data_IF_381357885100
#
_entry.id   IF_381357885100
#
_cell.length_a   1.000
_cell.length_b   1.000
_cell.length_c   1.000
_cell.angle_alpha   90.00
_cell.angle_beta   90.00
_cell.angle_gamma   90.00
#
_symmetry.space_group_name_H-M   'P 1'
#
loop_
_entity.id
_entity.type
_entity.pdbx_description
1 polymer ?
#
# COMPACT_ATOMS: atom_id res chain seq x y z
N UNK A 1 -12.84 2.65 15.54
CA UNK A 1 -12.18 1.47 14.94
C UNK A 1 -11.79 2.08 13.54
N UNK A 2 -10.27 2.53 13.43
CA UNK A 2 -9.70 2.96 12.27
C UNK A 2 -9.84 1.83 11.31
N UNK A 3 -10.02 1.81 10.11
CA UNK A 3 -9.21 0.95 8.93
C UNK A 3 -7.47 0.83 8.77
N UNK A 4 -7.00 -0.10 8.39
CA UNK A 4 -5.50 -0.24 8.89
C UNK A 4 -5.41 -0.69 7.73
N UNK A 5 -3.90 -0.12 6.52
CA UNK A 5 -3.36 -0.79 5.17
C UNK A 5 -2.01 -0.74 5.56
N UNK A 6 -1.37 -2.01 5.39
CA UNK A 6 0.00 -2.16 5.01
C UNK A 6 0.53 -2.05 3.80
N UNK A 7 1.27 -1.22 2.85
CA UNK A 7 2.14 -1.55 2.24
C UNK A 7 3.37 -2.23 2.56
N UNK A 8 3.98 -3.12 2.53
CA UNK A 8 5.21 -4.36 2.53
C UNK A 8 6.02 -4.10 1.45
N UNK A 9 7.03 -3.25 1.23
CA UNK A 9 7.87 -3.26 0.06
C UNK A 9 9.30 -3.78 0.43
N UNK A 10 10.28 -4.46 -0.90
CA UNK A 10 11.21 -4.60 -0.81
C UNK A 10 12.29 -4.00 -1.58
N UNK A 11 12.44 -2.74 -0.58
CA UNK A 11 13.39 -1.61 -1.19
C UNK A 11 14.51 -1.40 -0.32
N UNK A 12 15.55 -1.95 -0.49
CA UNK A 12 16.67 -1.07 0.79
C UNK A 12 17.04 -0.32 -0.09
N UNK A 13 17.14 0.72 1.41
CA UNK A 13 17.73 1.91 1.26
C UNK A 13 16.96 2.99 0.84
N UNK A 14 16.16 2.51 0.29
CA UNK A 14 14.81 4.11 -0.49
C UNK A 14 13.89 4.55 0.82
N UNK A 15 14.01 4.75 1.95
CA UNK A 15 13.22 4.99 3.30
C UNK A 15 12.80 6.48 3.01
N UNK A 16 14.26 7.02 3.13
CA UNK A 16 14.10 8.66 2.98
C UNK A 16 13.34 9.47 1.62
N UNK A 17 13.83 8.36 0.66
CA UNK A 17 13.37 8.39 -0.45
C UNK A 17 11.67 8.52 -0.91
N UNK A 18 10.91 7.24 -0.44
CA UNK A 18 9.57 7.07 -0.14
C UNK A 18 8.44 7.97 0.19
N UNK A 19 9.28 8.68 1.38
CA UNK A 19 8.69 10.07 2.70
C UNK A 19 8.91 10.93 1.66
N UNK A 20 9.74 11.43 0.99
CA UNK A 20 9.75 12.74 0.12
C UNK A 20 9.08 12.35 -0.94
N UNK A 21 8.72 11.06 -1.54
CA UNK A 21 7.78 11.07 -2.81
C UNK A 21 6.59 11.24 -2.55
N UNK A 22 6.34 10.61 -1.13
CA UNK A 22 4.54 11.03 -0.74
C UNK A 22 4.61 12.21 -0.34
N UNK A 23 5.82 12.92 0.00
CA UNK A 23 4.87 14.68 0.28
C UNK A 23 5.10 15.55 -1.18
N UNK A 24 5.58 15.06 -2.04
CA UNK A 24 5.43 15.41 -3.36
C UNK A 24 3.77 15.31 -4.30
N UNK A 25 3.03 14.37 -3.63
CA UNK A 25 1.49 13.94 -4.16
C UNK A 25 0.78 15.42 -3.64
N UNK A 26 -0.01 15.68 -4.46
CA UNK A 26 -1.02 16.92 -4.31
C UNK A 26 -2.10 16.21 -2.88
N UNK A 27 -2.23 16.99 -1.77
CA UNK A 27 -2.95 16.48 -0.72
C UNK A 27 -2.29 16.22 0.00
N UNK A 28 -1.05 15.44 0.32
CA UNK A 28 -0.53 14.63 0.78
C UNK A 28 0.68 15.81 1.98
N UNK A 29 0.63 16.07 2.89
CA UNK A 29 1.59 16.64 3.82
C UNK A 29 2.07 16.50 4.81
N UNK A 30 3.47 16.64 5.32
CA UNK A 30 4.01 16.18 6.55
C UNK A 30 2.96 16.53 7.80
N UNK A 31 3.12 16.03 8.44
CA UNK A 31 2.42 15.88 10.06
C UNK A 31 2.97 15.35 11.29
N UNK A 32 2.63 15.26 12.11
CA UNK A 32 2.98 14.69 13.60
C UNK A 32 3.40 13.34 13.87
N UNK A 33 4.41 12.59 13.58
CA UNK A 33 5.01 11.60 13.65
C UNK A 33 4.11 10.85 12.04
N UNK A 34 4.24 11.60 11.27
CA UNK A 34 4.14 11.03 9.76
C UNK A 34 4.27 11.90 8.70
N UNK A 35 2.95 11.45 7.69
CA UNK A 35 2.31 11.90 6.60
C UNK A 35 0.77 11.95 6.35
N UNK A 36 0.07 13.32 6.23
CA UNK A 36 -1.48 13.25 6.01
C UNK A 36 -1.76 13.16 4.79
N UNK A 37 -2.96 12.56 4.26
CA UNK A 37 -3.44 12.93 3.01
C UNK A 37 -4.93 13.08 3.36
N UNK A 38 -5.56 13.56 2.41
CA UNK A 38 -7.07 13.92 2.42
C UNK A 38 -7.96 11.60 2.82
N UNK A 39 -8.29 12.02 4.36
CA UNK A 39 -8.80 10.94 5.18
C UNK A 39 -8.09 10.13 5.79
N UNK A 40 -6.75 10.21 5.49
CA UNK A 40 -5.38 9.24 5.87
C UNK A 40 -4.37 9.43 6.76
N UNK A 41 -3.97 8.89 7.78
CA UNK A 41 -2.62 9.18 8.26
C UNK A 41 -1.53 8.00 8.01
N UNK A 42 -0.99 8.35 7.46
CA UNK A 42 0.77 7.60 6.94
C UNK A 42 1.87 7.45 8.07
N UNK A 43 1.91 6.65 8.34
CA UNK A 43 3.44 6.24 9.40
C UNK A 43 4.32 5.40 8.38
N UNK A 44 5.69 5.30 8.55
CA UNK A 44 6.13 4.43 7.78
C UNK A 44 7.55 3.98 8.78
N UNK A 45 7.65 2.87 8.61
CA UNK A 45 8.38 1.96 9.48
C UNK A 45 9.69 0.87 9.12
N UNK A 46 10.79 0.82 9.35
CA UNK A 46 10.98 -0.94 9.05
C UNK A 46 10.11 -1.54 9.20
N UNK A 47 9.87 -2.77 8.45
CA UNK A 47 9.21 -4.08 9.13
C UNK A 47 9.45 -4.60 10.03
N UNK A 48 9.04 -5.16 11.39
CA UNK A 48 8.87 -6.14 12.09
C UNK A 48 9.70 -7.77 11.84
N UNK A 49 10.11 -8.05 12.62
CA UNK A 49 11.00 -9.53 12.10
C UNK A 49 9.53 -10.83 11.71
N UNK A 50 8.56 -10.52 12.25
CA UNK A 50 6.92 -11.00 12.53
C UNK A 50 6.26 -10.82 11.32
N UNK A 51 6.31 -9.70 10.69
CA UNK A 51 5.81 -8.97 9.55
C UNK A 51 6.81 -9.79 8.35
N UNK A 52 8.11 -9.52 8.42
CA UNK A 52 8.86 -9.77 7.63
C UNK A 52 8.65 -11.16 7.06
N UNK A 53 9.14 -12.11 8.36
CA UNK A 53 8.82 -13.52 8.30
C UNK A 53 7.09 -13.89 7.42
N UNK A 54 6.44 -13.60 8.20
CA UNK A 54 4.85 -13.54 7.32
C UNK A 54 4.98 -13.92 5.71
N UNK A 55 5.50 -12.07 5.35
CA UNK A 55 5.83 -11.65 3.82
C UNK A 55 6.59 -12.83 3.41
N UNK A 56 7.83 -12.98 3.77
CA UNK A 56 8.64 -14.19 3.26
C UNK A 56 8.09 -15.26 2.91
N UNK A 57 7.14 -15.95 3.97
CA UNK A 57 6.36 -16.91 3.58
C UNK A 57 5.53 -17.36 2.89
N UNK A 58 4.57 -16.09 2.78
CA UNK A 58 3.15 -15.89 2.01
C UNK A 58 4.26 -15.81 0.51
N UNK A 59 4.85 -14.71 0.37
CA UNK A 59 5.22 -14.01 -1.02
C UNK A 59 6.47 -14.38 -1.77
N UNK A 60 7.09 -14.73 -0.21
CA UNK A 60 8.70 -15.11 -1.09
C UNK A 60 9.51 -14.05 -1.31
N UNK A 61 9.45 -13.03 -0.93
CA UNK A 61 10.25 -12.10 -0.69
C UNK A 61 10.44 -11.22 0.97
N UNK A 62 11.23 -10.74 1.11
CA UNK A 62 11.82 -10.14 2.21
C UNK A 62 11.66 -8.54 1.97
N UNK A 63 10.64 -7.83 2.97
CA UNK A 63 9.95 -6.41 3.26
C UNK A 63 11.34 -5.79 3.60
N UNK A 64 11.48 -4.65 3.39
CA UNK A 64 12.49 -3.34 4.06
C UNK A 64 11.94 -2.13 4.21
N UNK A 65 10.77 -1.97 4.03
CA UNK A 65 9.86 -0.69 4.24
C UNK A 65 8.48 -1.42 4.19
N UNK A 66 7.76 -1.06 5.31
CA UNK A 66 6.44 -0.91 5.98
C UNK A 66 6.06 0.52 5.97
N UNK A 67 4.47 0.34 5.17
CA UNK A 67 3.91 1.56 5.28
C UNK A 67 2.82 1.94 5.63
N UNK A 68 2.34 2.24 6.47
CA UNK A 68 0.74 1.92 6.91
C UNK A 68 0.14 3.27 7.05
N UNK A 69 -1.31 2.90 6.47
CA UNK A 69 -2.06 3.77 6.23
C UNK A 69 -3.32 3.49 7.28
N UNK A 70 -3.45 4.42 8.07
CA UNK A 70 -4.92 4.69 8.98
C UNK A 70 -5.88 5.31 8.92
N UNK A 71 -7.06 5.05 8.45
CA UNK A 71 -7.88 5.57 7.88
C UNK A 71 -9.58 6.24 8.69
N UNK A 72 -9.70 7.07 8.64
CA UNK A 72 -11.15 7.46 9.39
C UNK A 72 -12.02 6.45 9.03
N UNK A 73 -13.04 5.44 9.71
CA UNK A 73 -13.73 4.40 9.49
C UNK A 73 -15.01 5.44 8.86
N UNK A 74 -15.63 6.90 8.95
CA UNK A 74 -16.75 7.66 8.60
C UNK A 74 -16.29 8.48 7.23
N UNK A 75 -15.05 7.88 6.61
CA UNK A 75 -14.22 8.52 5.95
C UNK A 75 -15.10 8.10 4.40
N UNK A 76 -15.00 8.76 3.29
CA UNK A 76 -15.95 8.14 1.76
C UNK A 76 -14.91 7.00 1.29
N UNK A 77 -15.77 6.08 0.63
CA UNK A 77 -14.98 4.92 0.39
C UNK A 77 -14.02 5.24 -0.67
N UNK A 78 -14.92 5.88 -1.85
CA UNK A 78 -14.30 5.85 -2.53
C UNK A 78 -12.94 6.54 -2.78
N UNK A 79 -12.78 8.03 -2.32
CA UNK A 79 -11.96 8.99 -2.27
C UNK A 79 -10.90 8.61 -1.53
N UNK A 80 -11.52 7.26 -0.23
CA UNK A 80 -10.41 7.22 0.64
C UNK A 80 -9.13 6.25 0.08
N UNK A 81 -9.89 5.20 -0.73
CA UNK A 81 -9.14 4.35 -1.76
C UNK A 81 -8.75 4.71 -2.87
N UNK A 82 -8.76 5.66 -3.35
CA UNK A 82 -8.60 6.37 -4.32
C UNK A 82 -7.19 7.30 -3.67
N UNK A 83 -7.23 7.67 -2.86
CA UNK A 83 -5.89 9.06 -2.23
C UNK A 83 -5.24 7.24 -1.72
N UNK A 84 -5.22 6.20 -1.28
CA UNK A 84 -4.52 5.11 -0.45
C UNK A 84 -3.71 4.71 -1.86
N UNK A 85 -4.40 3.57 -2.54
CA UNK A 85 -3.73 3.53 -4.16
C UNK A 85 -3.08 4.50 -4.87
N UNK A 86 -3.22 5.96 -4.76
CA UNK A 86 -2.62 6.82 -5.71
C UNK A 86 -1.24 6.49 -4.44
N UNK A 87 -1.44 7.06 -3.32
CA UNK A 87 0.11 6.82 -3.01
C UNK A 87 0.76 5.28 -2.87
N UNK A 88 0.13 4.18 -2.50
CA UNK A 88 0.76 3.03 -2.93
C UNK A 88 1.55 3.17 -4.61
N UNK A 89 1.22 3.79 -5.42
CA UNK A 89 1.27 3.77 -6.82
C UNK A 89 2.50 4.53 -7.25
N UNK A 90 2.35 5.90 -6.24
CA UNK A 90 3.45 6.41 -6.46
C UNK A 90 4.91 5.97 -5.68
N UNK A 91 4.74 5.22 -4.67
CA UNK A 91 5.80 4.50 -4.23
C UNK A 91 6.42 3.54 -4.96
N UNK A 92 5.53 2.63 -5.69
CA UNK A 92 5.54 1.41 -6.61
C UNK A 92 6.52 2.06 -7.88
N UNK A 93 6.34 3.42 -8.57
CA UNK A 93 6.42 3.66 -9.50
C UNK A 93 8.00 3.55 -9.32
N UNK A 94 8.64 4.55 -7.99
CA UNK A 94 9.92 4.82 -7.42
C UNK A 94 10.88 3.30 -6.95
N UNK A 95 10.10 2.28 -6.97
CA UNK A 95 10.85 1.12 -6.45
C UNK A 95 10.58 -0.23 -7.47
N UNK A 96 11.98 -0.69 -7.49
CA UNK A 96 11.92 -1.52 -8.64
C UNK A 96 11.33 -3.43 -8.02
N UNK A 97 11.11 -2.84 -6.53
CA UNK A 97 10.88 -4.89 -5.66
C UNK A 97 9.45 -5.22 -5.54
N UNK A 98 9.95 -6.36 -5.14
CA UNK A 98 8.12 -6.86 -4.76
C UNK A 98 7.92 -6.06 -3.62
N UNK A 99 6.12 -5.82 -3.99
CA UNK A 99 5.40 -5.18 -2.73
C UNK A 99 3.87 -6.03 -2.63
N UNK A 100 3.52 -5.91 -1.31
CA UNK A 100 2.09 -6.90 -1.28
C UNK A 100 1.30 -5.53 -0.25
N UNK A 101 -0.20 -5.15 -0.44
CA UNK A 101 -0.92 -4.30 0.12
C UNK A 101 -1.65 -4.95 0.85
N UNK A 102 -1.83 -5.07 2.20
CA UNK A 102 -2.57 -5.91 3.13
C UNK A 102 -4.05 -4.97 3.62
N UNK A 103 -5.04 -5.38 4.31
CA UNK A 103 -5.85 -4.91 4.78
C UNK A 103 -5.91 -5.87 6.05
N UNK A 104 -5.87 -4.74 7.28
CA UNK A 104 -5.90 -5.79 8.79
C UNK A 104 -4.61 -6.68 8.78
N UNK A 105 -2.95 -6.41 8.15
CA UNK A 105 -2.41 -7.32 8.00
C UNK A 105 -3.02 -9.09 7.49
N UNK A 106 -4.25 -8.93 6.95
CA UNK A 106 -4.55 -10.24 6.95
C UNK A 106 -5.07 -10.13 5.33
N UNK A 107 -5.49 -9.29 4.55
CA UNK A 107 -6.45 -9.59 3.97
C UNK A 107 -5.91 -8.51 2.41
N UNK A 108 -5.26 -9.73 1.42
CA UNK A 108 -4.46 -9.05 0.37
C UNK A 108 -5.09 -8.46 -0.91
N UNK A 109 -4.86 -6.44 -0.71
CA UNK A 109 -5.70 -5.81 -1.38
C UNK A 109 -4.86 -6.07 -2.94
N UNK A 110 -3.44 -5.95 -2.90
CA UNK A 110 -2.44 -6.02 -4.35
C UNK A 110 -1.38 -6.45 -3.81
N UNK A 111 -0.59 -6.75 -5.09
CA UNK A 111 0.33 -7.94 -5.05
C UNK A 111 1.18 -7.56 -5.98
N UNK A 112 2.95 -6.58 -5.71
CA UNK A 112 3.67 -6.68 -7.40
C UNK A 112 4.39 -8.03 -7.04
N UNK A 113 4.15 -8.32 -8.19
CA UNK A 113 5.57 -9.25 -8.12
C UNK A 113 6.53 -9.19 -9.95
N UNK A 114 7.53 -9.29 -9.48
CA UNK A 114 8.59 -9.23 -10.89
C UNK A 114 7.87 -8.32 -11.85
N UNK A 115 7.37 -7.06 -11.34
CA UNK A 115 7.04 -6.18 -12.67
C UNK A 115 5.55 -6.35 -12.59
N UNK A 116 4.47 -7.60 -12.13
CA UNK A 116 3.32 -7.90 -12.69
C UNK A 116 2.51 -7.23 -11.09
N UNK A 117 1.24 -5.99 -11.97
CA UNK A 117 0.49 -5.75 -10.78
C UNK A 117 -0.64 -7.05 -10.59
N UNK A 118 -0.99 -7.37 -9.95
CA UNK A 118 -1.77 -8.66 -9.02
C UNK A 118 -2.97 -7.72 -8.30
N UNK A 119 -4.14 -8.16 -8.65
CA UNK A 119 -5.19 -6.97 -7.64
C UNK A 119 -6.10 -8.58 -7.14
N UNK A 120 -6.24 -8.30 -5.71
CA UNK A 120 -7.49 -9.68 -4.85
C UNK A 120 -8.58 -9.37 -5.47
N UNK A 121 -9.64 -10.20 -6.36
CA UNK A 121 -11.32 -9.63 -6.71
C UNK A 121 -12.04 -9.24 -5.49
N UNK A 122 -11.86 -8.30 -4.71
CA UNK A 122 -12.67 -7.80 -3.53
C UNK A 122 -13.80 -7.29 -3.95
N UNK A 123 -14.97 -7.99 -3.57
CA UNK A 123 -15.93 -7.33 -3.65
C UNK A 123 -16.42 -6.06 -3.36
N UNK A 124 -17.01 -5.13 -4.02
CA UNK A 124 -16.72 -3.54 -3.51
C UNK A 124 -15.90 -2.63 -3.20
N UNK A 125 -14.05 -3.43 -3.41
CA UNK A 125 -13.19 -2.67 -3.22
C UNK A 125 -13.25 -1.97 -4.41
N UNK A 126 -12.98 -2.47 -5.57
CA UNK A 126 -12.45 -2.08 -7.16
C UNK A 126 -13.97 -1.44 -8.03
N UNK A 127 -13.71 -0.15 -7.99
CA UNK A 127 -15.06 0.42 -8.46
C UNK A 127 -14.22 0.90 -9.67
N UNK A 128 -14.87 1.90 -10.64
CA UNK A 128 -14.40 2.13 -11.91
C UNK A 128 -12.92 3.57 -11.46
N UNK A 129 -13.28 4.29 -10.65
CA UNK A 129 -12.65 5.44 -10.04
C UNK A 129 -11.61 4.43 -9.37
N UNK A 130 -11.46 4.17 -8.76
CA UNK A 130 -10.47 3.22 -7.69
C UNK A 130 -9.52 2.77 -8.84
N UNK A 131 -10.03 1.76 -9.74
CA UNK A 131 -8.89 1.13 -10.82
C UNK A 131 -8.38 2.35 -12.13
N UNK A 132 -9.05 3.37 -12.28
CA UNK A 132 -8.54 4.41 -12.81
C UNK A 132 -7.46 4.86 -12.30
N UNK A 133 -6.73 4.49 -10.74
CA UNK A 133 -5.53 5.17 -10.08
C UNK A 133 -4.27 4.21 -10.62
N UNK A 134 -4.51 3.07 -11.45
CA UNK A 134 -3.80 1.67 -11.43
C UNK A 134 -3.45 1.74 -12.59
N UNK A 135 -1.63 1.11 -13.00
CA UNK A 135 -1.38 1.12 -14.42
C UNK A 135 -2.51 0.30 -15.13
N UNK A 136 -2.35 0.38 -16.83
CA UNK A 136 -3.02 -0.23 -17.12
C UNK A 136 -3.20 -1.79 -17.47
N UNK A 137 -1.77 -2.56 -16.92
CA UNK A 137 -1.33 -3.82 -17.28
C UNK A 137 -1.64 -4.96 -16.07
N UNK A 138 -2.20 -4.18 -14.65
CA UNK A 138 -3.09 -5.22 -13.79
C UNK A 138 -3.52 -6.16 -14.04
N UNK A 139 -3.54 -7.33 -13.27
CA UNK A 139 -4.39 -8.82 -13.00
C UNK A 139 -5.36 -9.00 -12.37
N UNK A 140 -6.33 -9.54 -12.58
CA UNK A 140 -7.18 -9.98 -11.23
C UNK A 140 -6.56 -11.53 -10.66
N UNK A 141 -6.42 -11.54 -9.32
CA UNK A 141 -6.35 -13.28 -9.01
C UNK A 141 -6.30 -13.24 -7.77
N UNK A 142 -6.84 -14.40 -7.72
CA UNK A 142 -7.62 -14.84 -6.24
C UNK A 142 -6.10 -14.82 -5.13
N UNK A 143 -6.24 -14.19 -4.36
CA UNK A 143 -5.07 -14.40 -3.58
C UNK A 143 -5.44 -14.82 -1.79
N UNK A 144 -5.37 -15.78 -1.00
CA UNK A 144 -5.57 -16.46 0.05
C UNK A 144 -5.72 -14.92 1.32
N UNK A 145 -6.09 -15.01 2.61
CA UNK A 145 -5.68 -14.70 3.47
C UNK A 145 -4.97 -15.29 4.21
N UNK A 146 -3.62 -14.47 4.81
CA UNK A 146 -2.35 -14.63 5.31
C UNK A 146 -2.79 -14.79 6.50
#
# INVERSE_FOLDING_TARGET
>A
MSLHYTLSIAAPGLFDTLAKRLQELPGYRPAAGGIAAPDLQIDMSPPDEVEAGIIEEAFGFTPTASISFWVDKEAERVAMRTALLRGCMALLEITAGDAVLLFNGETVILLRRQDALLLNPLEKFWTDEVLAVLPADYRFKAMPVI
#
